data_IF_244197613827
#
_entry.id   IF_244197613827
#
_cell.length_a   1.000
_cell.length_b   1.000
_cell.length_c   1.000
_cell.angle_alpha   90.00
_cell.angle_beta   90.00
_cell.angle_gamma   90.00
#
_symmetry.space_group_name_H-M   'P 1'
#
loop_
_entity.id
_entity.type
_entity.pdbx_description
1 polymer ?
#
# COMPACT_ATOMS: atom_id res chain seq x y z
N UNK A 1 -10.32 5.20 -20.17
CA UNK A 1 -8.84 5.36 -20.35
C UNK A 1 -7.55 4.94 -19.16
N UNK A 2 -6.98 3.97 -19.75
CA UNK A 2 -5.83 3.28 -18.45
C UNK A 2 -4.73 4.62 -18.21
N UNK A 3 -4.90 4.83 -17.23
CA UNK A 3 -3.42 5.83 -16.74
C UNK A 3 -2.53 5.00 -16.31
N UNK A 4 -1.38 5.41 -17.58
CA UNK A 4 0.24 4.64 -17.39
C UNK A 4 0.95 5.51 -16.10
N UNK A 5 1.05 5.02 -15.05
CA UNK A 5 1.29 5.40 -13.70
C UNK A 5 2.81 4.53 -13.23
N UNK A 6 3.63 5.26 -12.67
CA UNK A 6 4.68 4.74 -12.27
C UNK A 6 4.30 4.17 -10.55
N UNK A 7 4.54 2.57 -10.28
CA UNK A 7 4.64 2.53 -8.63
C UNK A 7 5.54 3.22 -7.79
N UNK A 8 5.13 3.82 -6.87
CA UNK A 8 6.20 4.88 -6.05
C UNK A 8 7.32 3.73 -5.31
N UNK A 9 6.80 2.47 -4.89
CA UNK A 9 7.63 1.78 -4.22
C UNK A 9 8.89 1.09 -5.08
N UNK A 10 8.75 0.85 -6.60
CA UNK A 10 9.52 -0.20 -7.66
C UNK A 10 9.65 0.40 -8.91
N UNK A 11 8.53 1.92 -8.95
CA UNK A 11 9.10 2.06 -10.62
C UNK A 11 8.57 1.33 -11.50
N UNK A 12 7.96 -0.02 -11.59
CA UNK A 12 6.96 -0.36 -12.06
C UNK A 12 5.72 0.21 -12.97
N UNK A 13 5.62 0.02 -14.05
CA UNK A 13 4.26 0.77 -14.97
C UNK A 13 2.86 0.10 -14.30
N UNK A 14 2.26 0.73 -13.76
CA UNK A 14 0.71 0.94 -13.27
C UNK A 14 -0.04 0.57 -14.50
N UNK A 15 -0.48 -0.55 -14.86
CA UNK A 15 -1.93 -0.35 -15.85
C UNK A 15 -3.36 -0.30 -15.03
N UNK A 16 -3.41 0.73 -14.62
CA UNK A 16 -4.99 0.82 -13.95
C UNK A 16 -5.77 2.16 -14.17
N UNK A 17 -7.35 1.35 -14.49
CA UNK A 17 -8.47 2.47 -14.52
C UNK A 17 -8.21 3.55 -13.32
N UNK A 18 -7.73 3.30 -12.42
CA UNK A 18 -7.86 4.31 -11.30
C UNK A 18 -6.50 5.22 -11.11
N UNK A 19 -6.98 6.60 -11.63
CA UNK A 19 -6.08 7.46 -11.32
C UNK A 19 -5.20 7.47 -9.81
N UNK A 20 -6.28 7.50 -8.61
CA UNK A 20 -5.69 7.41 -6.95
C UNK A 20 -4.39 6.20 -6.64
N UNK A 21 -4.46 5.52 -7.90
CA UNK A 21 -3.22 4.09 -8.02
C UNK A 21 -1.82 4.83 -7.55
N UNK A 22 -1.33 4.89 -6.25
CA UNK A 22 -0.11 4.93 -6.35
C UNK A 22 1.19 3.97 -5.87
N UNK A 23 0.75 2.36 -5.68
CA UNK A 23 1.29 1.07 -5.85
C UNK A 23 0.99 0.16 -7.27
N UNK A 24 2.10 -0.34 -7.31
CA UNK A 24 1.65 -2.18 -7.72
C UNK A 24 0.98 -2.68 -7.23
N UNK A 25 0.01 -4.04 -7.95
CA UNK A 25 -0.60 -4.72 -6.68
C UNK A 25 0.28 -5.70 -5.85
N UNK A 26 1.51 -5.53 -6.33
CA UNK A 26 2.95 -6.78 -5.32
C UNK A 26 2.56 -5.42 -4.38
N UNK A 27 3.41 -4.41 -4.61
CA UNK A 27 3.80 -3.19 -3.67
C UNK A 27 2.75 -2.97 -2.86
N UNK A 28 1.43 -2.86 -3.41
CA UNK A 28 0.22 -2.60 -2.27
C UNK A 28 -0.06 -3.72 -1.38
N UNK A 29 0.17 -5.10 -1.85
CA UNK A 29 -0.05 -6.32 -0.92
C UNK A 29 1.10 -6.17 0.12
N UNK A 30 2.35 -5.99 -0.26
CA UNK A 30 2.87 -5.98 1.52
C UNK A 30 2.82 -4.88 1.97
N UNK A 31 2.80 -3.62 1.13
CA UNK A 31 2.61 -2.35 2.33
C UNK A 31 1.14 -2.75 3.33
N UNK A 32 0.03 -3.02 2.48
CA UNK A 32 -0.89 -3.58 3.27
C UNK A 32 -0.57 -4.29 4.54
N UNK A 33 0.28 -5.69 4.42
CA UNK A 33 0.69 -6.29 5.34
C UNK A 33 1.40 -5.43 6.21
N UNK A 34 2.25 -4.60 6.19
CA UNK A 34 3.54 -3.42 6.62
C UNK A 34 2.22 -2.74 7.28
N UNK A 35 1.16 -2.36 7.00
CA UNK A 35 -0.18 -1.22 8.32
C UNK A 35 -0.60 -2.51 8.91
N UNK A 36 -1.53 -3.40 8.30
CA UNK A 36 -1.70 -4.29 9.18
C UNK A 36 -1.13 -4.60 10.82
N UNK A 37 0.34 -4.78 10.42
CA UNK A 37 0.95 -5.08 10.80
C UNK A 37 1.11 -4.00 12.70
N UNK A 38 1.65 -2.86 12.01
CA UNK A 38 1.75 -1.68 12.51
C UNK A 38 0.15 -1.49 13.53
N UNK A 39 -0.79 -1.31 13.12
CA UNK A 39 -1.96 -1.20 13.61
C UNK A 39 -2.10 -2.31 14.91
N UNK A 40 -1.67 -3.63 14.77
CA UNK A 40 -1.57 -4.38 15.38
C UNK A 40 -0.74 -4.26 16.84
N UNK A 41 0.74 -3.56 16.75
CA UNK A 41 1.18 -3.51 17.67
C UNK A 41 1.02 -2.14 18.16
N UNK A 42 0.30 -0.75 17.33
CA UNK A 42 -0.01 0.14 18.39
C UNK A 42 -1.55 -0.08 19.18
N UNK A 43 -2.35 -0.79 18.88
CA UNK A 43 -3.62 -1.42 19.49
C UNK A 43 -3.34 -2.35 21.29
N UNK A 44 -2.10 -3.52 20.67
CA UNK A 44 -1.41 -3.88 21.86
C UNK A 44 -0.82 -2.64 22.93
N UNK A 45 -0.30 -1.53 22.21
CA UNK A 45 0.36 -0.47 22.89
C UNK A 45 -0.45 0.67 23.93
N UNK A 46 -2.06 0.74 22.89
CA UNK A 46 -3.11 1.06 23.17
C UNK A 46 -3.46 0.66 25.04
N UNK A 47 -3.74 -0.27 24.95
CA UNK A 47 -4.18 -1.31 25.90
C UNK A 47 -3.70 -1.88 26.67
N UNK A 48 -2.12 -1.03 26.96
CA UNK A 48 -1.78 -0.84 28.40
C UNK A 48 -1.36 0.39 28.83
N UNK A 49 -1.85 1.26 28.49
CA UNK A 49 -2.37 2.58 29.11
C UNK A 49 -3.62 2.77 29.84
#
# INVERSE_FOLDING_TARGET
MTELRKCLRCGDIIQSYSPMRKWCYECRKKIGIEQARERKIAKMKLKKK
#
